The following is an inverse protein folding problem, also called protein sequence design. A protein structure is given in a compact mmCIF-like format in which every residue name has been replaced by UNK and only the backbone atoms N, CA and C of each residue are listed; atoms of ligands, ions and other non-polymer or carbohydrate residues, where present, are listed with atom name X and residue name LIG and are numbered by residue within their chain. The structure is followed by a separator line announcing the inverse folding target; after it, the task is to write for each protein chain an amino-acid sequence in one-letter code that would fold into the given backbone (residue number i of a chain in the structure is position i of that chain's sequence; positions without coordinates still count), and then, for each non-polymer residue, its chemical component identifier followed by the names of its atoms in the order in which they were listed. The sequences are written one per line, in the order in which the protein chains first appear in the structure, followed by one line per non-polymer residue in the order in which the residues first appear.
data_IF_347108683651
#
_entry.id   IF_347108683651
#
_cell.length_a   1.000
_cell.length_b   1.000
_cell.length_c   1.000
_cell.angle_alpha   90.00
_cell.angle_beta   90.00
_cell.angle_gamma   90.00
#
_symmetry.space_group_name_H-M   'P 1'
#
loop_
_entity.id
_entity.type
_entity.pdbx_description
1 polymer ?
#
# COMPACT_ATOMS: atom_id res chain seq x y z
N UNK A 1 22.35 -23.11 -19.34
CA UNK A 1 21.00 -21.95 -19.03
C UNK A 1 21.58 -21.07 -18.00
N UNK A 2 23.12 -21.13 -17.42
CA UNK A 2 23.41 -20.36 -16.30
C UNK A 2 24.15 -18.92 -16.65
N UNK A 3 23.97 -18.73 -17.87
CA UNK A 3 24.58 -17.52 -18.60
C UNK A 3 23.92 -16.01 -18.53
N UNK A 4 22.84 -16.15 -18.36
CA UNK A 4 22.23 -15.03 -18.48
C UNK A 4 21.31 -14.16 -17.33
N UNK A 5 22.59 -14.34 -16.46
CA UNK A 5 21.83 -13.51 -14.84
C UNK A 5 22.76 -12.43 -15.04
N UNK A 6 23.78 -11.83 -15.46
CA UNK A 6 24.92 -11.21 -15.45
C UNK A 6 24.62 -9.96 -15.74
N UNK A 7 23.31 -8.45 -16.01
CA UNK A 7 22.97 -7.52 -16.34
C UNK A 7 22.18 -7.47 -15.39
N UNK A 8 21.64 -7.05 -13.82
CA UNK A 8 21.23 -6.79 -13.18
C UNK A 8 21.43 -5.70 -12.52
N UNK A 9 21.25 -4.33 -12.86
CA UNK A 9 20.71 -3.41 -12.13
C UNK A 9 21.36 -3.52 -10.97
N UNK A 10 22.21 -3.03 -9.97
CA UNK A 10 22.48 -3.43 -8.47
C UNK A 10 20.93 -3.29 -7.80
N UNK A 11 20.50 -4.53 -6.93
CA UNK A 11 19.43 -5.02 -5.99
C UNK A 11 18.96 -3.59 -5.61
N UNK A 12 20.31 -2.96 -4.98
CA UNK A 12 20.42 -2.12 -4.02
C UNK A 12 20.85 -0.98 -4.41
N UNK A 13 20.45 0.24 -4.86
CA UNK A 13 20.73 1.35 -4.89
C UNK A 13 20.74 2.95 -3.97
N UNK A 14 21.68 3.69 -3.34
CA UNK A 14 21.56 4.80 -2.59
C UNK A 14 20.42 5.61 -3.10
N UNK A 15 20.37 5.90 -4.46
CA UNK A 15 18.86 6.37 -4.99
C UNK A 15 17.46 5.83 -4.53
N UNK A 16 17.24 4.90 -4.66
CA UNK A 16 15.85 4.03 -4.37
C UNK A 16 16.53 3.87 -2.48
N UNK A 17 17.01 3.51 -1.83
CA UNK A 17 17.21 3.88 -0.65
C UNK A 17 16.39 5.42 -0.21
N UNK A 18 17.26 6.43 -0.71
CA UNK A 18 16.11 7.96 -0.65
C UNK A 18 15.11 7.88 -0.81
N UNK A 19 14.32 7.32 -1.70
CA UNK A 19 13.16 7.18 -2.30
C UNK A 19 12.15 6.85 -0.90
N UNK A 20 12.99 5.79 -0.26
CA UNK A 20 11.57 4.84 0.06
C UNK A 20 11.52 5.20 1.64
N UNK A 21 13.24 5.68 2.25
CA UNK A 21 13.08 6.63 3.09
C UNK A 21 13.03 8.11 3.70
N UNK A 22 13.20 8.74 2.74
CA UNK A 22 13.44 9.83 2.69
C UNK A 22 14.60 10.26 2.92
N UNK A 23 15.56 9.57 2.91
CA UNK A 23 16.95 10.09 3.67
C UNK A 23 17.65 10.90 2.19
N UNK A 24 18.25 11.47 2.80
CA UNK A 24 18.72 13.03 2.22
C UNK A 24 20.39 12.68 1.31
N UNK A 25 20.36 11.69 0.59
CA UNK A 25 21.57 10.95 -0.22
C UNK A 25 22.03 11.56 -1.97
N UNK A 26 20.54 11.68 -2.64
CA UNK A 26 20.81 11.77 -3.90
C UNK A 26 20.75 13.49 -3.98
N UNK A 27 21.56 14.23 -4.49
CA UNK A 27 21.94 15.60 -4.61
C UNK A 27 20.84 15.44 -6.34
N UNK A 28 20.88 15.21 -7.13
CA UNK A 28 19.70 15.52 -7.89
C UNK A 28 18.58 15.56 -8.03
N UNK A 29 17.92 14.26 -7.09
CA UNK A 29 16.76 14.77 -6.76
C UNK A 29 16.03 15.71 -5.46
N UNK A 30 17.14 16.05 -4.92
CA UNK A 30 17.16 17.09 -4.02
C UNK A 30 17.04 18.44 -4.88
N UNK A 31 17.70 18.48 -5.46
CA UNK A 31 17.54 19.16 -6.60
C UNK A 31 16.36 19.88 -7.63
N UNK A 32 16.04 18.60 -7.42
CA UNK A 32 14.62 18.59 -8.66
C UNK A 32 13.72 18.70 -7.54
N UNK A 33 13.38 18.01 -6.12
CA UNK A 33 12.47 18.80 -5.26
C UNK A 33 12.21 20.05 -4.98
N UNK A 34 13.96 20.86 -4.64
CA UNK A 34 13.68 22.08 -4.40
C UNK A 34 13.21 23.31 -5.38
N UNK A 35 12.94 22.67 -6.77
CA UNK A 35 12.71 23.58 -8.01
C UNK A 35 11.01 23.61 -7.56
N UNK A 36 10.66 21.87 -7.96
CA UNK A 36 8.93 21.78 -7.66
C UNK A 36 8.57 22.33 -6.95
N UNK A 37 8.96 22.52 -5.66
CA UNK A 37 8.27 23.16 -4.46
C UNK A 37 8.31 24.76 -4.30
N UNK A 38 8.99 25.53 -5.09
CA UNK A 38 8.39 27.23 -6.09
C UNK A 38 7.21 26.64 -6.46
N UNK A 39 6.94 25.99 -7.36
CA UNK A 39 6.08 25.41 -8.36
C UNK A 39 4.33 25.38 -7.51
N UNK A 40 3.66 26.51 -7.77
CA UNK A 40 2.11 26.37 -6.60
C UNK A 40 1.44 25.18 -6.96
N UNK A 41 0.64 24.16 -6.09
CA UNK A 41 -0.50 23.20 -6.95
C UNK A 41 -0.62 22.25 -5.95
N UNK A 42 -1.31 21.95 -5.93
CA UNK A 42 -1.85 20.18 -4.95
C UNK A 42 -2.58 19.47 -5.92
N UNK A 43 -2.86 18.48 -5.78
CA UNK A 43 -1.88 17.64 -5.00
C UNK A 43 -0.52 17.35 -5.58
N UNK A 44 0.58 16.99 -5.53
CA UNK A 44 1.71 16.80 -5.13
C UNK A 44 2.34 15.02 -5.59
N UNK A 45 3.41 15.25 -6.73
CA UNK A 45 4.33 13.59 -6.68
C UNK A 45 5.04 13.45 -5.47
N UNK A 46 5.01 12.08 -4.70
CA UNK A 46 5.24 11.77 -3.04
C UNK A 46 6.94 11.84 -3.63
N UNK A 47 7.57 11.65 -4.38
CA UNK A 47 8.80 11.29 -4.91
C UNK A 47 9.47 12.48 -5.30
N UNK A 48 8.61 13.42 -6.50
CA UNK A 48 9.92 14.57 -6.98
C UNK A 48 9.31 16.41 -6.30
N UNK A 49 7.89 15.99 -6.01
CA UNK A 49 7.03 17.21 -5.37
C UNK A 49 6.61 17.94 -6.41
N UNK A 50 6.35 17.19 -7.83
CA UNK A 50 6.36 17.63 -9.03
C UNK A 50 4.24 18.31 -8.89
N UNK A 51 3.69 19.41 -8.57
CA UNK A 51 2.93 19.80 -8.36
C UNK A 51 1.28 19.09 -10.07
N UNK A 52 0.84 18.21 -9.46
CA UNK A 52 -0.47 17.98 -10.05
C UNK A 52 -1.86 18.63 -10.60
N UNK A 53 -1.80 19.96 -9.35
CA UNK A 53 -2.96 20.51 -9.70
C UNK A 53 -2.23 21.70 -9.97
N UNK A 54 -3.34 23.35 -9.98
CA UNK A 54 -3.17 24.56 -9.86
C UNK A 54 -2.44 24.72 -11.18
N UNK A 55 -2.26 26.21 -10.94
CA UNK A 55 -1.22 26.56 -12.07
C UNK A 55 0.71 25.75 -12.93
N UNK A 56 0.85 26.03 -11.40
CA UNK A 56 2.25 24.43 -11.48
C UNK A 56 2.02 23.31 -12.04
N UNK A 57 1.15 22.52 -12.01
CA UNK A 57 0.62 21.12 -12.38
C UNK A 57 -0.02 21.88 -13.72
N UNK A 58 -0.17 22.67 -14.44
CA UNK A 58 -0.53 23.43 -15.63
C UNK A 58 1.01 22.87 -16.47
N UNK A 59 2.13 23.51 -16.14
CA UNK A 59 3.05 23.74 -16.42
C UNK A 59 3.82 22.45 -16.29
N UNK A 60 3.63 21.43 -15.51
CA UNK A 60 4.53 20.15 -15.41
C UNK A 60 3.47 19.61 -16.38
N UNK A 61 2.29 19.39 -16.67
CA UNK A 61 1.68 18.91 -17.41
C UNK A 61 2.39 18.91 -18.85
N UNK A 62 2.49 20.00 -19.39
CA UNK A 62 3.15 20.27 -20.68
C UNK A 62 4.63 19.40 -20.67
N UNK A 63 5.34 19.31 -20.02
CA UNK A 63 6.43 18.68 -19.79
C UNK A 63 6.93 17.34 -19.36
N UNK A 64 5.15 16.52 -19.77
CA UNK A 64 4.79 15.61 -19.58
C UNK A 64 4.69 14.51 -17.93
N UNK A 65 5.13 15.73 -16.75
CA UNK A 65 4.73 15.20 -15.46
C UNK A 65 3.08 15.07 -15.21
N UNK A 66 2.62 14.14 -15.49
CA UNK A 66 1.35 13.53 -14.93
C UNK A 66 1.14 12.61 -13.86
N UNK A 67 0.18 13.12 -13.32
CA UNK A 67 -0.17 11.54 -12.13
C UNK A 67 -0.37 10.28 -13.08
N UNK A 68 0.73 9.10 -12.47
CA UNK A 68 0.59 7.96 -13.07
C UNK A 68 -0.62 7.00 -13.19
N UNK A 69 -1.59 6.66 -14.33
CA UNK A 69 -2.49 5.75 -13.69
C UNK A 69 -2.26 4.29 -13.12
N UNK A 70 -1.19 3.82 -12.68
CA UNK A 70 -0.79 2.89 -11.91
C UNK A 70 -0.91 3.35 -10.09
N UNK A 71 0.18 4.25 -10.00
CA UNK A 71 -0.27 5.07 -8.53
C UNK A 71 -0.31 6.37 -8.81
N UNK A 72 -1.85 6.90 -8.68
CA UNK A 72 -1.94 8.68 -8.84
C UNK A 72 -1.19 9.52 -7.87
N UNK A 73 -0.18 8.80 -6.62
CA UNK A 73 0.60 9.79 -5.78
C UNK A 73 1.49 10.17 -6.45
N UNK A 74 2.13 9.21 -7.81
CA UNK A 74 3.49 9.39 -8.15
C UNK A 74 3.21 9.88 -9.63
N UNK A 75 4.22 10.58 -10.32
CA UNK A 75 3.91 11.37 -11.24
C UNK A 75 4.48 9.73 -12.60
N UNK A 76 3.84 10.21 -13.93
CA UNK A 76 4.82 9.01 -14.82
C UNK A 76 6.18 8.67 -14.51
N UNK A 77 7.19 10.33 -14.46
CA UNK A 77 8.44 10.07 -14.29
C UNK A 77 8.99 8.82 -13.47
N UNK A 78 8.16 8.93 -11.98
CA UNK A 78 8.80 8.56 -10.91
C UNK A 78 8.31 7.27 -10.71
N UNK A 79 7.02 6.67 -11.75
CA UNK A 79 6.55 4.93 -11.90
C UNK A 79 7.03 4.44 -12.43
N UNK A 80 7.00 5.41 -13.39
CA UNK A 80 7.32 4.08 -14.75
C UNK A 80 8.68 4.02 -15.28
N UNK A 81 9.47 5.44 -15.33
CA UNK A 81 10.74 5.78 -15.65
C UNK A 81 11.67 5.31 -14.60
N UNK A 82 11.67 5.20 -13.54
CA UNK A 82 12.49 4.83 -12.58
C UNK A 82 13.23 3.53 -12.97
N UNK A 83 14.74 3.80 -12.69
CA UNK A 83 15.56 2.60 -12.82
C UNK A 83 15.31 1.10 -12.63
N UNK A 84 15.33 0.33 -12.74
CA UNK A 84 15.19 -1.35 -12.15
C UNK A 84 16.04 -1.47 -10.81
N UNK A 85 15.07 -1.91 -9.87
CA UNK A 85 16.12 -2.07 -8.21
C UNK A 85 15.44 -1.43 -7.44
N UNK A 86 15.64 -1.57 -6.09
CA UNK A 86 14.73 -1.41 -5.14
C UNK A 86 15.80 -0.78 -4.06
N UNK A 87 15.55 -1.05 -2.92
CA UNK A 87 16.15 -0.84 -1.61
C UNK A 87 15.24 -2.05 -0.12
N UNK A 88 15.82 -2.27 0.61
CA UNK A 88 15.00 -2.74 1.82
C UNK A 88 14.46 -1.71 3.01
N UNK A 89 13.23 -1.72 3.10
CA UNK A 89 12.54 -0.93 3.91
C UNK A 89 12.03 -1.52 5.41
N UNK A 90 11.78 -1.08 5.99
CA UNK A 90 10.59 -1.33 7.09
C UNK A 90 9.47 -0.84 6.23
N UNK A 91 8.38 -1.69 6.22
CA UNK A 91 6.90 -1.50 5.19
C UNK A 91 5.76 -1.99 6.26
N UNK A 92 4.97 -1.17 6.07
CA UNK A 92 3.35 -1.78 6.88
C UNK A 92 3.08 -2.18 5.61
N UNK A 93 2.37 -3.71 5.50
CA UNK A 93 1.52 -3.92 4.27
C UNK A 93 -0.07 -4.64 5.02
N UNK A 94 -0.73 -3.38 4.03
CA UNK A 94 -2.37 -4.37 4.21
C UNK A 94 -3.12 -4.76 3.18
N UNK A 95 -3.28 -5.65 3.47
CA UNK A 95 -4.80 -6.49 2.40
C UNK A 95 -5.82 -6.59 2.88
N UNK A 96 -6.95 -6.18 2.20
CA UNK A 96 -8.13 -6.19 2.53
C UNK A 96 -9.09 -6.62 1.48
N UNK A 97 -9.77 -7.41 1.36
CA UNK A 97 -10.41 -8.45 0.92
C UNK A 97 -11.82 -8.91 1.12
N UNK A 98 -13.04 -8.91 0.09
CA UNK A 98 -14.34 -9.58 -0.06
C UNK A 98 -14.40 -10.59 0.78
N UNK A 99 -15.34 -10.99 1.69
CA UNK A 99 -15.81 -11.96 1.97
C UNK A 99 -16.98 -13.28 1.34
N UNK A 100 -16.95 -14.29 1.07
CA UNK A 100 -17.65 -14.82 0.46
C UNK A 100 -17.84 -14.10 -0.89
N UNK A 101 -16.59 -13.87 -1.96
CA UNK A 101 -16.88 -13.41 -3.03
C UNK A 101 -17.18 -14.33 -3.70
N UNK A 102 -17.09 -15.81 -4.05
CA UNK A 102 -17.21 -16.52 -5.27
C UNK A 102 -18.78 -17.11 -4.72
N UNK A 103 -19.25 -17.06 -3.53
CA UNK A 103 -21.34 -16.71 -3.25
C UNK A 103 -21.60 -15.68 -4.12
N UNK A 104 -21.02 -14.53 -3.53
CA UNK A 104 -21.26 -13.11 -4.04
C UNK A 104 -21.81 -13.10 -5.97
N UNK A 105 -20.96 -13.56 -6.12
CA UNK A 105 -20.57 -13.48 -7.85
C UNK A 105 -21.75 -14.91 -8.50
N UNK A 106 -21.94 -15.59 -7.91
CA UNK A 106 -22.88 -17.12 -7.89
C UNK A 106 -24.57 -16.12 -7.82
N UNK A 107 -24.62 -15.31 -6.63
CA UNK A 107 -26.32 -14.91 -6.65
C UNK A 107 -26.20 -13.25 -7.38
N UNK A 108 -25.39 -12.96 -7.61
CA UNK A 108 -25.92 -11.48 -8.77
C UNK A 108 -25.94 -11.61 -9.88
N UNK A 109 -24.82 -12.88 -10.34
CA UNK A 109 -24.30 -12.76 -11.87
C UNK A 109 -23.31 -11.92 -12.25
N UNK A 110 -22.39 -11.73 -13.47
CA UNK A 110 -21.23 -11.61 -13.59
C UNK A 110 -20.93 -10.03 -13.63
N UNK A 111 -22.00 -9.28 -14.32
CA UNK A 111 -22.28 -7.59 -14.33
C UNK A 111 -22.57 -7.09 -13.01
N UNK A 112 -23.60 -7.55 -12.21
CA UNK A 112 -23.38 -6.76 -11.03
C UNK A 112 -22.72 -7.16 -9.82
N UNK A 113 -21.67 -8.24 -9.98
CA UNK A 113 -20.53 -8.51 -9.51
C UNK A 113 -19.76 -7.61 -9.81
N UNK A 114 -19.29 -7.15 -10.80
CA UNK A 114 -18.35 -6.78 -11.66
C UNK A 114 -18.49 -4.53 -11.04
N UNK A 115 -19.79 -4.74 -11.11
CA UNK A 115 -20.28 -3.43 -10.28
C UNK A 115 -19.68 -2.89 -9.11
N UNK A 116 -20.19 -4.59 -8.04
CA UNK A 116 -19.72 -4.27 -6.88
C UNK A 116 -18.48 -4.08 -6.75
N UNK A 117 -17.62 -4.74 -7.52
CA UNK A 117 -15.91 -4.90 -7.28
C UNK A 117 -15.23 -3.75 -7.61
N UNK A 118 -15.93 -2.38 -8.57
CA UNK A 118 -15.87 -1.35 -9.15
C UNK A 118 -16.10 -0.27 -7.89
N UNK A 119 -16.99 -0.68 -7.29
CA UNK A 119 -17.63 0.10 -6.03
C UNK A 119 -16.37 -0.15 -5.07
N UNK A 120 -16.04 -1.14 -4.36
CA UNK A 120 -15.61 -1.51 -3.85
C UNK A 120 -13.99 -1.39 -3.84
N UNK A 121 -13.22 -1.32 -5.12
CA UNK A 121 -11.91 -1.03 -5.46
C UNK A 121 -11.63 0.42 -5.54
N UNK A 122 -13.03 1.57 -5.74
CA UNK A 122 -13.35 2.83 -5.56
C UNK A 122 -13.02 3.31 -4.51
N UNK A 123 -13.81 2.74 -3.08
CA UNK A 123 -13.76 3.34 -1.73
C UNK A 123 -12.41 2.46 -1.16
N UNK A 124 -11.98 1.65 -1.88
CA UNK A 124 -10.55 1.30 -1.17
C UNK A 124 -9.33 1.74 -0.93
N UNK A 125 -9.61 2.26 -2.64
CA UNK A 125 -8.69 2.90 -3.14
C UNK A 125 -8.25 4.58 -2.67
N UNK A 126 -9.20 5.33 -2.56
CA UNK A 126 -10.01 6.47 -2.34
C UNK A 126 -9.49 6.60 -0.66
N UNK A 127 -9.92 5.84 0.25
CA UNK A 127 -9.26 5.57 1.28
C UNK A 127 -8.49 5.72 1.74
N UNK A 128 -7.91 4.21 1.10
CA UNK A 128 -6.40 4.11 1.40
C UNK A 128 -5.39 5.32 1.10
N UNK A 129 -5.34 5.63 0.15
CA UNK A 129 -4.30 7.05 -0.60
C UNK A 129 -5.01 8.34 0.08
N UNK A 130 -6.10 8.71 1.02
CA UNK A 130 -6.27 9.25 1.76
C UNK A 130 -4.91 9.15 3.02
N UNK A 131 -4.98 8.30 3.04
CA UNK A 131 -4.02 7.75 4.37
C UNK A 131 -2.35 7.90 3.70
N UNK A 132 -2.18 8.49 2.90
CA UNK A 132 -0.88 8.21 2.16
C UNK A 132 -0.57 6.58 1.63
N UNK A 133 -1.38 6.14 1.73
CA UNK A 133 -0.84 4.42 1.27
C UNK A 133 -0.27 4.26 -0.15
N UNK A 134 0.54 3.62 -0.59
CA UNK A 134 0.42 3.20 -2.13
C UNK A 134 -0.09 1.73 -2.54
N UNK A 135 -1.31 2.02 -2.98
CA UNK A 135 -1.89 1.37 -3.70
C UNK A 135 -1.19 0.31 -4.37
N UNK A 136 -0.60 -0.58 -4.17
CA UNK A 136 -0.07 -1.65 -4.92
C UNK A 136 -0.84 -2.32 -6.23
N UNK A 137 -1.42 -3.65 -6.20
CA UNK A 137 -2.27 -4.55 -6.57
C UNK A 137 -3.79 -4.16 -6.24
N UNK A 138 -4.67 -4.32 -7.29
CA UNK A 138 -6.32 -4.73 -7.02
C UNK A 138 -6.73 -6.02 -7.60
N UNK A 139 -6.51 -7.49 -6.88
CA UNK A 139 -6.03 -8.77 -7.50
C UNK A 139 -7.70 -9.21 -6.90
N UNK A 140 -8.25 -9.47 -8.37
CA UNK A 140 -10.06 -10.26 -8.14
C UNK A 140 -10.71 -9.55 -7.37
N UNK A 141 -10.84 -9.78 -5.84
CA UNK A 141 -11.89 -9.17 -4.57
C UNK A 141 -10.58 -8.52 -3.51
N UNK A 142 -9.76 -8.38 -3.89
CA UNK A 142 -8.41 -7.91 -2.49
C UNK A 142 -7.60 -6.82 -3.31
N UNK A 143 -7.46 -6.30 -2.10
CA UNK A 143 -6.95 -5.19 -2.90
C UNK A 143 -5.13 -4.73 -1.63
N UNK A 144 -4.18 -4.60 -2.34
CA UNK A 144 -2.71 -4.74 -1.65
C UNK A 144 -2.55 -3.25 -1.70
N UNK A 145 -2.09 -2.87 -0.15
CA UNK A 145 -1.42 -1.17 -0.13
C UNK A 145 -0.31 -1.73 0.84
N UNK A 146 0.59 -0.59 0.74
CA UNK A 146 1.74 -0.30 1.78
C UNK A 146 1.92 1.03 2.41
N UNK A 147 2.67 0.84 2.92
CA UNK A 147 3.39 2.20 4.30
C UNK A 147 4.55 2.02 4.10
N UNK A 148 5.24 3.15 3.40
CA UNK A 148 6.94 3.01 3.69
C UNK A 148 7.33 4.79 4.40
N UNK A 149 8.20 5.19 5.19
CA UNK A 149 8.18 5.88 5.47
C UNK A 149 8.77 6.92 4.72
N UNK A 150 9.40 6.93 3.04
CA UNK A 150 9.63 7.58 1.94
C UNK A 150 8.27 8.46 1.67
N UNK A 151 6.83 7.51 1.70
CA UNK A 151 5.73 8.17 1.20
C UNK A 151 4.46 8.48 1.99
N UNK A 152 5.02 7.78 3.14
CA UNK A 152 3.57 7.72 4.37
C UNK A 152 4.23 8.59 5.36
N UNK A 153 5.73 9.01 5.62
CA UNK A 153 5.99 9.71 6.86
C UNK A 153 6.88 9.15 7.96
N UNK A 154 7.12 9.44 9.06
CA UNK A 154 7.81 8.28 9.90
C UNK A 154 6.51 7.52 10.92
N UNK A 155 5.81 8.02 10.81
CA UNK A 155 4.17 7.25 11.08
C UNK A 155 3.36 6.26 10.31
N UNK A 156 4.28 5.85 9.35
CA UNK A 156 3.45 4.82 8.44
C UNK A 156 2.90 3.83 9.06
N UNK A 157 3.19 3.22 10.03
CA UNK A 157 2.99 2.00 10.62
C UNK A 157 1.69 2.41 11.67
N UNK A 158 1.52 3.45 12.51
CA UNK A 158 0.16 3.95 12.71
C UNK A 158 -0.65 4.47 11.82
N UNK A 159 0.07 5.06 10.89
CA UNK A 159 -1.13 5.39 9.60
C UNK A 159 -1.89 4.29 8.48
N UNK A 160 -0.80 2.90 8.64
CA UNK A 160 -1.80 1.75 8.17
C UNK A 160 -2.83 1.62 8.69
N UNK A 161 -2.57 1.14 10.20
CA UNK A 161 -3.95 0.45 11.37
C UNK A 161 -4.67 1.74 10.81
N UNK A 162 -5.06 2.79 10.57
CA UNK A 162 -5.51 3.72 10.87
C UNK A 162 -6.85 4.26 9.24
N UNK A 163 -5.79 3.60 8.19
CA UNK A 163 -6.45 3.46 7.39
C UNK A 163 -6.85 2.20 7.09
N UNK A 164 -6.70 1.47 7.91
CA UNK A 164 -7.46 -0.38 7.84
C UNK A 164 -8.88 -0.15 8.70
N UNK A 165 -8.60 0.45 9.56
CA UNK A 165 -10.17 1.10 10.60
C UNK A 165 -10.83 2.13 9.93
N UNK A 166 -9.92 3.03 8.65
CA UNK A 166 -10.87 4.07 8.35
C UNK A 166 -11.84 3.37 6.50
N UNK A 167 -10.62 2.08 6.00
CA UNK A 167 -11.53 1.46 5.48
C UNK A 167 -12.65 0.23 5.72
N UNK A 168 -13.02 0.01 6.82
CA UNK A 168 -13.45 -0.82 7.72
C UNK A 168 -15.18 0.14 7.83
N UNK A 169 -15.08 1.17 8.05
CA UNK A 169 -16.15 2.08 8.46
C UNK A 169 -16.49 2.70 7.11
N UNK A 170 -15.60 3.05 5.99
CA UNK A 170 -16.09 3.07 4.57
C UNK A 170 -17.21 1.90 4.01
N UNK A 171 -16.96 0.55 4.41
CA UNK A 171 -17.62 -0.50 4.38
C UNK A 171 -19.01 -0.46 5.19
N UNK A 172 -19.40 0.36 5.81
CA UNK A 172 -20.21 0.43 7.20
C UNK A 172 -19.87 -0.39 8.06
N UNK A 173 -19.02 -0.77 8.86
CA UNK A 173 -18.63 -1.18 9.86
C UNK A 173 -18.60 -0.27 10.88
N UNK A 174 -18.65 -0.20 12.33
CA UNK A 174 -18.83 0.59 13.45
C UNK A 174 -19.70 1.39 13.65
N UNK A 175 -20.84 1.67 12.87
CA UNK A 175 -21.83 2.06 12.24
C UNK A 175 -23.32 1.52 12.77
N UNK A 176 -24.02 2.14 12.63
CA UNK A 176 -25.66 1.49 13.53
C UNK A 176 -26.40 0.96 12.21
N UNK A 177 -26.27 0.58 11.06
CA UNK A 177 -26.87 0.29 9.88
C UNK A 177 -25.76 -1.08 9.76
N UNK A 178 -26.24 -2.13 8.88
CA UNK A 178 -25.55 -3.09 8.29
C UNK A 178 -24.44 -3.07 7.15
N UNK A 179 -23.37 -3.44 7.51
CA UNK A 179 -21.84 -3.10 6.45
C UNK A 179 -22.72 -3.46 4.76
N UNK A 180 -22.57 -2.85 4.11
CA UNK A 180 -22.86 -3.05 3.39
C UNK A 180 -21.70 -4.05 1.75
N UNK A 181 -20.99 -4.59 2.13
CA UNK A 181 -19.75 -5.20 1.99
C UNK A 181 -19.26 -5.92 3.04
N UNK A 182 -19.25 -7.49 2.90
CA UNK A 182 -18.44 -8.46 3.89
C UNK A 182 -16.62 -7.87 3.75
N UNK A 183 -16.07 -7.65 4.58
CA UNK A 183 -14.47 -7.44 4.46
C UNK A 183 -13.86 -7.96 5.37
N UNK A 184 -12.38 -8.63 5.34
CA UNK A 184 -11.78 -8.68 6.22
C UNK A 184 -10.71 -7.77 6.00
N UNK A 185 -9.67 -7.56 6.86
CA UNK A 185 -8.13 -6.96 6.60
C UNK A 185 -7.22 -7.12 7.64
N UNK A 186 -6.22 -7.14 7.10
CA UNK A 186 -4.98 -8.28 7.46
C UNK A 186 -3.55 -7.18 7.14
N UNK A 187 -3.02 -6.69 8.74
CA UNK A 187 -1.81 -6.13 8.73
C UNK A 187 -0.49 -6.73 8.95
N UNK A 188 0.64 -6.43 8.48
CA UNK A 188 1.51 -6.80 8.88
C UNK A 188 2.69 -5.72 8.84
N UNK A 189 3.87 -5.85 9.88
CA UNK A 189 4.82 -4.59 9.64
C UNK A 189 6.70 -5.51 9.68
N UNK A 190 7.50 -5.19 8.57
CA UNK A 190 8.70 -6.28 8.73
C UNK A 190 9.51 -5.67 7.57
N UNK A 191 10.75 -5.76 7.30
CA UNK A 191 11.69 -5.58 6.38
C UNK A 191 11.29 -6.07 4.88
N UNK A 192 10.84 -5.50 3.87
CA UNK A 192 10.48 -5.87 2.87
C UNK A 192 11.27 -5.11 1.44
N UNK A 193 11.54 -5.39 0.16
CA UNK A 193 12.31 -4.83 -0.02
C UNK A 193 11.16 -4.17 -1.46
N UNK A 194 11.18 -2.60 -1.68
CA UNK A 194 10.15 -2.13 -2.18
C UNK A 194 10.99 -1.52 -3.54
N UNK A 195 10.76 -1.50 -4.80
CA UNK A 195 11.20 -0.93 -5.90
C UNK A 195 10.29 -1.44 -6.97
N UNK A 196 11.34 -1.28 -8.01
CA UNK A 196 10.53 -1.69 -9.37
C UNK A 196 11.52 -2.86 -10.06
N UNK A 197 10.10 -3.89 -9.99
CA UNK A 197 10.96 -5.16 -10.49
C UNK A 197 10.14 -5.26 -11.80
N UNK A 198 10.56 -6.07 -12.44
CA UNK A 198 10.19 -6.94 -13.61
C UNK A 198 11.30 -6.74 -14.85
N UNK A 199 10.22 -7.17 -15.87
CA UNK A 199 11.85 -7.03 -17.16
C UNK A 199 11.58 -6.44 -18.16
N UNK A 200 12.25 -6.25 -19.41
CA UNK A 200 12.20 -4.85 -20.10
C UNK A 200 11.26 -4.55 -20.73
N UNK A 201 9.69 -5.18 -20.77
CA UNK A 201 8.78 -4.55 -21.35
C UNK A 201 7.40 -4.63 -20.33
N UNK A 202 7.58 -4.80 -19.01
CA UNK A 202 6.58 -4.91 -17.76
C UNK A 202 7.64 -5.12 -16.53
N UNK A 203 7.38 -3.26 -15.87
CA UNK A 203 7.76 -3.28 -14.48
C UNK A 203 6.77 -2.59 -13.85
N UNK A 204 6.65 -3.56 -12.48
CA UNK A 204 5.84 -3.46 -11.37
C UNK A 204 6.63 -2.67 -10.23
N UNK A 205 6.21 -1.20 -9.90
CA UNK A 205 6.57 -0.64 -8.65
C UNK A 205 5.57 -1.61 -7.44
N UNK A 206 6.35 -2.24 -6.46
CA UNK A 206 6.04 -3.25 -5.79
C UNK A 206 6.71 -3.61 -4.50
N UNK A 207 6.43 -4.07 -3.32
CA UNK A 207 6.51 -4.59 -2.42
C UNK A 207 6.62 -6.23 -2.37
N UNK A 208 7.73 -6.40 -1.94
CA UNK A 208 8.45 -8.13 -1.70
C UNK A 208 9.18 -8.15 -0.47
N UNK A 209 8.80 -9.80 -0.27
CA UNK A 209 9.38 -10.02 1.08
C UNK A 209 8.28 -10.90 2.08
N UNK A 210 8.95 -11.49 3.00
CA UNK A 210 8.06 -12.20 3.75
C UNK A 210 6.46 -11.34 4.57
N UNK A 211 7.00 -10.20 5.42
CA UNK A 211 5.59 -9.34 5.81
C UNK A 211 4.43 -9.48 4.52
N UNK A 212 4.71 -9.08 3.00
CA UNK A 212 3.49 -9.28 2.33
C UNK A 212 2.94 -10.23 2.22
N UNK A 213 3.41 -11.67 2.32
CA UNK A 213 2.67 -13.39 2.74
C UNK A 213 2.38 -13.13 3.63
N UNK A 214 2.78 -12.71 4.70
CA UNK A 214 2.67 -12.53 6.20
C UNK A 214 0.92 -11.69 6.34
N UNK A 215 1.14 -10.59 5.87
CA UNK A 215 -0.11 -9.21 5.69
C UNK A 215 -1.80 -10.62 4.84
N UNK A 216 -1.04 -10.68 3.81
CA UNK A 216 -2.19 -11.73 3.04
C UNK A 216 -2.48 -12.73 3.45
N UNK A 217 -1.98 -13.97 4.70
CA UNK A 217 -2.52 -14.79 5.85
C UNK A 217 -2.84 -14.17 6.61
N UNK A 218 -2.52 -12.92 7.01
CA UNK A 218 -3.54 -12.48 8.13
C UNK A 218 -4.51 -12.16 8.08
N UNK A 219 -4.75 -11.41 6.58
CA UNK A 219 -6.16 -11.34 6.53
C UNK A 219 -7.04 -12.39 6.09
N UNK A 220 -6.54 -13.56 5.60
CA UNK A 220 -7.41 -14.53 4.95
C UNK A 220 -7.62 -15.28 5.99
N UNK A 221 -7.16 -15.04 7.23
CA UNK A 221 -7.67 -15.37 8.79
C UNK A 221 -8.74 -14.51 9.74
N UNK A 222 -9.13 -13.96 8.70
CA UNK A 222 -9.55 -12.21 9.50
C UNK A 222 -11.39 -12.53 9.03
N UNK A 223 -12.15 -12.58 10.19
CA UNK A 223 -13.62 -12.57 10.06
C UNK A 223 -14.29 -11.71 9.04
N UNK A 224 -15.82 -11.97 8.82
CA UNK A 224 -16.31 -10.55 8.42
C UNK A 224 -15.96 -9.18 9.37
N UNK A 225 -15.94 -8.24 8.92
CA UNK A 225 -15.62 -7.01 9.77
C UNK A 225 -14.73 -7.06 10.45
N UNK A 226 -13.25 -7.48 10.55
CA UNK A 226 -12.17 -7.71 11.61
C UNK A 226 -11.25 -7.91 10.96
N UNK A 227 -10.43 -6.37 11.71
CA UNK A 227 -9.12 -5.96 11.43
C UNK A 227 -8.41 -6.74 11.98
N UNK A 228 -7.38 -7.22 12.07
CA UNK A 228 -6.40 -8.22 12.09
C UNK A 228 -5.36 -7.60 12.06
N UNK A 229 -4.55 -7.60 13.12
CA UNK A 229 -2.85 -6.96 12.76
C UNK A 229 -1.89 -7.72 13.74
N UNK A 230 -0.53 -7.62 12.87
CA UNK A 230 0.68 -8.91 13.87
C UNK A 230 0.89 -7.99 14.83
N UNK A 231 1.63 -8.41 15.90
CA UNK A 231 3.03 -8.12 16.88
C UNK A 231 3.28 -6.68 16.63
N UNK A 232 4.52 -7.23 15.70
CA UNK A 232 4.87 -5.58 14.64
C UNK A 232 4.11 -4.76 14.52
N UNK A 233 3.09 -5.32 14.00
CA UNK A 233 2.67 -3.81 13.66
C UNK A 233 1.72 -3.04 14.88
N UNK A 234 1.26 -4.10 15.61
CA UNK A 234 -0.16 -3.51 16.67
C UNK A 234 0.95 -2.55 18.07
N UNK A 235 2.26 -3.07 18.10
CA UNK A 235 3.56 -2.31 19.19
C UNK A 235 2.91 -0.34 18.42
N UNK A 236 2.79 -0.27 17.33
CA UNK A 236 3.13 1.03 16.63
C UNK A 236 2.19 1.73 17.33
N UNK A 237 0.76 1.11 17.97
CA UNK A 237 -0.34 1.74 18.19
C UNK A 237 -0.92 0.98 19.76
N UNK A 238 -0.18 0.17 20.51
CA UNK A 238 -0.34 -0.40 21.43
C UNK A 238 -0.97 0.21 22.69
N UNK A 239 -0.23 2.10 23.13
CA UNK A 239 -0.96 2.74 24.14
C UNK A 239 -2.02 3.08 23.98
N UNK A 240 -2.51 3.24 22.52
CA UNK A 240 -3.93 3.40 22.24
C UNK A 240 -5.08 2.71 22.51
N UNK A 241 -4.75 0.87 22.74
CA UNK A 241 -5.71 0.12 22.81
C UNK A 241 -5.07 -0.70 24.28
N UNK A 242 -4.91 -0.33 25.57
CA UNK A 242 -4.44 -0.54 26.70
C UNK A 242 -5.70 -1.92 26.85
N UNK A 243 -4.70 -3.31 27.17
CA UNK A 243 -5.64 -4.34 27.85
C UNK A 243 -6.18 -5.03 26.45
N UNK A 244 -5.89 -4.82 25.39
CA UNK A 244 -6.08 -5.81 24.09
C UNK A 244 -5.06 -6.79 24.22
N UNK A 245 -6.44 -8.01 23.68
CA UNK A 245 -5.78 -9.51 24.31
C UNK A 245 -4.90 -10.51 23.25
N UNK A 246 -3.88 -10.59 23.42
CA UNK A 246 -2.91 -11.00 22.13
C UNK A 246 -3.38 -12.52 21.81
N UNK A 247 -3.83 -12.46 20.45
CA UNK A 247 -4.19 -14.33 19.86
C UNK A 247 -2.79 -14.72 18.90
N UNK A 248 -3.55 -15.89 19.29
CA UNK A 248 -2.42 -16.74 17.92
C UNK A 248 -2.56 -17.36 16.99
N UNK A 249 -2.79 -17.57 15.45
CA UNK A 249 -2.54 -18.27 14.75
C UNK A 249 -1.72 -18.84 14.03
N UNK A 250 -1.89 -19.80 13.42
CA UNK A 250 -1.18 -20.28 12.35
C UNK A 250 -1.13 -20.00 10.83
N UNK A 251 -0.29 -19.73 10.10
CA UNK A 251 -0.12 -19.77 8.91
C UNK A 251 0.65 -20.69 8.41
N UNK A 252 -0.42 -20.91 6.93
CA UNK A 252 0.36 -21.70 6.40
C UNK A 252 1.79 -21.78 5.59
N UNK A 253 2.59 -22.47 6.17
CA UNK A 253 4.10 -22.48 5.76
C UNK A 253 5.00 -21.49 6.71
N UNK A 254 4.44 -21.24 7.72
CA UNK A 254 4.70 -20.74 8.88
C UNK A 254 5.32 -21.96 9.69
N UNK A 255 6.47 -21.93 10.17
CA UNK A 255 6.47 -22.89 11.77
C UNK A 255 6.23 -22.70 13.04
N UNK A 256 6.02 -21.63 13.19
CA UNK A 256 5.66 -20.66 14.56
C UNK A 256 4.37 -20.68 13.88
N UNK A 257 3.48 -20.49 15.52
CA UNK A 257 2.84 -19.13 15.57
C UNK A 257 2.85 -18.27 15.80
N UNK A 258 2.04 -17.21 15.01
CA UNK A 258 2.52 -15.33 15.04
C UNK A 258 1.10 -14.73 16.23
N UNK A 259 2.25 -13.90 16.75
CA UNK A 259 0.94 -13.18 17.69
C UNK A 259 0.23 -12.31 16.86
N UNK A 260 -1.47 -11.89 17.06
CA UNK A 260 -1.78 -11.31 16.33
C UNK A 260 -3.11 -10.59 17.39
N UNK A 261 -3.78 -9.24 17.06
CA UNK A 261 -4.35 -8.46 17.67
C UNK A 261 -6.06 -8.19 16.88
N UNK A 262 -7.07 -8.24 17.20
CA UNK A 262 -8.15 -8.03 16.50
C UNK A 262 -8.21 -6.48 17.04
N UNK A 263 -8.29 -5.70 16.12
CA UNK A 263 -8.19 -4.21 16.84
C UNK A 263 -9.90 -3.87 16.30
N UNK A 264 -10.56 -2.66 17.75
CA UNK A 264 -11.95 -1.85 17.05
C UNK A 264 -11.99 -1.19 15.96
N UNK A 265 -12.76 -1.29 15.73
CA UNK A 265 -13.35 -0.16 14.44
C UNK A 265 -13.92 1.08 14.30
N UNK A 266 -14.71 1.56 15.61
CA UNK A 266 -15.44 2.38 16.31
C UNK A 266 -14.17 3.37 17.34
#
# INVERSE_FOLDING_TARGET
MARALEAGAPVHSDEWLEVVTQSHSAKALRRLKRVMRLLPGSPRCKVCYNPFGGFGGGICRLAGFMPSKKNPQLCTLCCEKMPRGGAEVETAILFADIRDSTGLAERMGTAAYAELLNRFYRVATETLIGHDATVDKLIGDEVMAFFIPGFSGPDFKSKAIDAGRSLMRAFGYGGTEPPWLSVGVGIDVGSTFVGNIGGEHIVDFTALGDPVNTAQRIQAKAKPGELLVSEPAFAAVSEQFPGLVRNTIRLRGKSAKIGVYSLPIG
#
